data_IF_869234747643
#
_entry.id   IF_869234747643
#
_cell.length_a   1.000
_cell.length_b   1.000
_cell.length_c   1.000
_cell.angle_alpha   90.00
_cell.angle_beta   90.00
_cell.angle_gamma   90.00
#
_symmetry.space_group_name_H-M   'P 1'
#
loop_
_entity.id
_entity.type
_entity.pdbx_description
1 polymer ?
#
# COMPACT_ATOMS: atom_id res chain seq x y z
N UNK A 1 -5.57 -46.06 34.46
CA UNK A 1 -6.55 -44.99 34.07
C UNK A 1 -7.25 -45.07 32.60
N UNK A 2 -7.03 -45.77 31.49
CA UNK A 2 -7.36 -45.35 30.51
C UNK A 2 -8.20 -47.10 29.54
N UNK A 3 -8.69 -47.29 30.16
CA UNK A 3 -9.48 -48.30 30.12
C UNK A 3 -11.26 -48.11 29.74
N UNK A 4 -11.38 -47.00 30.81
CA UNK A 4 -12.75 -46.57 30.71
C UNK A 4 -13.16 -45.51 29.22
N UNK A 5 -12.69 -44.99 29.00
CA UNK A 5 -12.79 -43.62 28.37
C UNK A 5 -13.30 -44.63 26.99
N UNK A 6 -12.71 -45.37 26.56
CA UNK A 6 -12.88 -46.01 24.86
C UNK A 6 -14.79 -46.87 25.16
N UNK A 7 -15.03 -46.70 26.40
CA UNK A 7 -15.89 -47.95 25.92
C UNK A 7 -17.32 -46.59 25.90
N UNK A 8 -17.63 -45.51 26.48
CA UNK A 8 -17.58 -44.59 26.61
C UNK A 8 -18.19 -43.80 24.86
N UNK A 9 -17.27 -43.88 23.72
CA UNK A 9 -17.30 -43.54 22.54
C UNK A 9 -18.16 -44.97 21.76
N UNK A 10 -17.45 -46.08 22.18
CA UNK A 10 -18.37 -47.00 21.48
C UNK A 10 -19.74 -47.06 21.38
N UNK A 11 -20.60 -46.97 22.90
CA UNK A 11 -21.78 -46.56 22.77
C UNK A 11 -22.58 -45.08 22.31
N UNK A 12 -21.75 -44.43 22.54
CA UNK A 12 -22.34 -43.00 21.89
C UNK A 12 -22.33 -43.35 20.13
N UNK A 13 -21.33 -44.28 19.59
CA UNK A 13 -21.15 -44.41 18.11
C UNK A 13 -22.70 -45.57 17.60
N UNK A 14 -23.12 -46.46 18.82
CA UNK A 14 -23.98 -47.45 18.59
C UNK A 14 -25.63 -46.51 18.78
N UNK A 15 -25.35 -45.69 19.70
CA UNK A 15 -26.61 -45.01 19.85
C UNK A 15 -27.00 -43.57 18.94
N UNK A 16 -26.27 -43.22 17.93
CA UNK A 16 -26.41 -42.51 16.56
C UNK A 16 -26.65 -42.69 15.63
N UNK A 17 -26.20 -44.34 15.28
CA UNK A 17 -26.32 -45.56 14.41
C UNK A 17 -27.68 -46.09 14.35
N UNK A 18 -28.27 -46.08 16.04
CA UNK A 18 -29.72 -46.87 16.00
C UNK A 18 -30.50 -45.55 15.73
N UNK A 19 -30.44 -44.50 15.59
CA UNK A 19 -31.45 -43.29 15.83
C UNK A 19 -32.10 -43.01 14.64
N UNK A 20 -30.92 -43.21 13.43
CA UNK A 20 -31.18 -43.21 12.11
C UNK A 20 -32.01 -44.23 11.13
N UNK A 21 -31.87 -45.35 11.86
CA UNK A 21 -32.49 -46.55 11.21
C UNK A 21 -33.43 -47.12 12.32
N UNK A 22 -34.72 -46.37 12.45
CA UNK A 22 -36.28 -47.01 12.14
C UNK A 22 -37.05 -46.06 12.33
N UNK A 23 -38.11 -45.64 11.60
CA UNK A 23 -39.04 -46.60 12.29
C UNK A 23 -39.64 -46.84 11.11
N UNK A 24 -39.95 -48.33 10.28
CA UNK A 24 -41.01 -49.29 9.55
C UNK A 24 -40.75 -51.15 9.83
N UNK A 25 -41.51 -51.60 9.85
CA UNK A 25 -41.49 -53.13 9.73
C UNK A 25 -41.04 -53.58 11.08
N UNK A 26 -41.53 -53.84 12.96
CA UNK A 26 -41.78 -54.62 13.35
C UNK A 26 -42.03 -56.35 12.65
N UNK A 27 -40.84 -57.30 12.83
CA UNK A 27 -41.21 -58.55 12.07
C UNK A 27 -39.57 -59.44 12.68
N UNK A 28 -40.29 -60.69 13.23
CA UNK A 28 -39.35 -61.81 14.00
C UNK A 28 -37.89 -61.74 13.79
N UNK A 29 -37.38 -61.81 14.61
CA UNK A 29 -35.86 -62.38 14.59
C UNK A 29 -35.14 -63.39 14.12
N UNK A 30 -36.41 -64.58 14.09
CA UNK A 30 -36.61 -65.83 13.74
C UNK A 30 -36.16 -66.23 12.09
N UNK A 31 -36.33 -65.40 11.06
CA UNK A 31 -36.36 -64.96 9.78
C UNK A 31 -34.71 -64.96 9.41
N UNK A 32 -34.34 -64.04 9.87
CA UNK A 32 -32.94 -63.64 9.37
C UNK A 32 -31.90 -64.74 9.37
N UNK A 33 -31.79 -66.16 9.50
CA UNK A 33 -30.86 -67.09 9.60
C UNK A 33 -31.25 -67.93 8.18
N UNK A 34 -31.50 -67.64 7.65
CA UNK A 34 -32.04 -68.90 6.12
C UNK A 34 -31.31 -67.91 4.71
N UNK A 35 -31.51 -66.37 5.03
CA UNK A 35 -31.01 -65.08 3.76
C UNK A 35 -29.51 -65.12 3.67
N UNK A 36 -28.67 -66.17 4.24
CA UNK A 36 -27.28 -65.52 4.58
C UNK A 36 -26.39 -65.59 3.42
N UNK A 37 -26.67 -66.66 2.37
CA UNK A 37 -25.89 -67.66 1.27
C UNK A 37 -26.21 -67.17 0.16
N UNK A 38 -26.61 -66.19 -0.61
CA UNK A 38 -26.81 -66.35 -1.48
C UNK A 38 -26.92 -64.53 -2.56
N UNK A 39 -26.21 -63.97 -1.93
CA UNK A 39 -26.08 -62.92 -2.46
C UNK A 39 -24.51 -62.14 -2.38
N UNK A 40 -23.24 -62.47 -2.97
CA UNK A 40 -22.10 -61.62 -3.09
C UNK A 40 -21.83 -60.79 -2.03
N UNK A 41 -20.84 -61.54 -1.53
CA UNK A 41 -20.18 -60.60 -0.13
C UNK A 41 -19.50 -59.42 -0.61
N UNK A 42 -18.54 -59.86 -1.77
CA UNK A 42 -17.62 -59.18 -2.63
C UNK A 42 -18.03 -58.46 -3.76
N UNK A 43 -19.05 -58.60 -3.79
CA UNK A 43 -20.03 -57.74 -4.34
C UNK A 43 -20.21 -55.78 -3.44
N UNK A 44 -21.02 -56.62 -2.26
CA UNK A 44 -21.50 -55.39 -0.85
C UNK A 44 -19.76 -54.93 -0.55
N UNK A 45 -18.63 -56.11 -0.49
CA UNK A 45 -17.62 -55.08 -0.52
C UNK A 45 -17.02 -54.00 -1.46
N UNK A 46 -17.16 -54.56 -2.73
CA UNK A 46 -16.26 -53.67 -3.57
C UNK A 46 -17.63 -52.13 -3.79
N UNK A 47 -18.58 -52.65 -3.53
CA UNK A 47 -19.47 -51.23 -3.54
C UNK A 47 -19.75 -50.29 -2.89
N UNK A 48 -18.58 -51.08 -1.36
CA UNK A 48 -18.58 -50.45 0.18
C UNK A 48 -17.37 -49.30 -0.28
N UNK A 49 -16.24 -49.80 -1.39
CA UNK A 49 -15.28 -48.89 -1.05
C UNK A 49 -15.27 -48.14 -2.19
N UNK A 50 -16.81 -47.83 -2.58
CA UNK A 50 -17.21 -46.76 -3.56
C UNK A 50 -17.49 -45.49 -2.79
N UNK A 51 -18.96 -46.10 -1.71
CA UNK A 51 -18.88 -45.01 -0.54
C UNK A 51 -18.37 -44.74 0.40
N UNK A 52 -17.56 -45.21 0.45
CA UNK A 52 -16.18 -44.69 1.58
C UNK A 52 -14.84 -44.11 0.72
N UNK A 53 -14.69 -44.15 -0.60
CA UNK A 53 -14.31 -43.16 -1.35
C UNK A 53 -15.23 -41.49 -1.51
N UNK A 54 -16.52 -41.37 -2.11
CA UNK A 54 -17.17 -40.77 -1.96
C UNK A 54 -17.52 -39.82 -0.40
N UNK A 55 -17.46 -40.57 0.28
CA UNK A 55 -17.63 -39.25 1.86
C UNK A 55 -16.18 -39.00 2.44
N UNK A 56 -15.04 -39.89 1.40
CA UNK A 56 -13.86 -39.16 1.49
C UNK A 56 -14.03 -38.03 1.18
N UNK A 57 -14.27 -38.06 -0.10
CA UNK A 57 -14.39 -36.76 -1.36
C UNK A 57 -15.57 -35.50 -0.80
N UNK A 58 -16.35 -36.13 0.10
CA UNK A 58 -17.51 -34.82 0.96
C UNK A 58 -16.49 -34.29 2.24
N UNK A 59 -15.87 -35.50 2.84
CA UNK A 59 -14.99 -35.02 4.41
C UNK A 59 -14.52 -33.98 3.52
N UNK A 60 -13.39 -34.19 2.78
CA UNK A 60 -12.13 -33.12 2.14
C UNK A 60 -12.85 -32.00 1.86
N UNK A 61 -13.92 -31.97 1.08
CA UNK A 61 -14.93 -30.68 0.88
C UNK A 61 -15.58 -29.64 1.75
N UNK A 62 -15.49 -30.23 3.08
CA UNK A 62 -16.58 -30.09 4.20
C UNK A 62 -15.20 -29.21 4.90
N UNK A 63 -14.08 -29.84 4.94
CA UNK A 63 -12.67 -29.19 5.96
C UNK A 63 -11.95 -28.28 4.62
N UNK A 64 -12.10 -28.29 3.63
CA UNK A 64 -11.44 -27.25 2.47
C UNK A 64 -12.53 -26.15 2.90
N UNK A 65 -13.84 -26.05 3.48
CA UNK A 65 -14.68 -25.38 3.54
C UNK A 65 -14.35 -24.17 4.78
N UNK A 66 -14.28 -25.10 6.26
CA UNK A 66 -14.06 -25.20 7.24
C UNK A 66 -12.74 -24.09 7.91
N UNK A 67 -11.79 -24.49 7.02
CA UNK A 67 -10.36 -24.02 7.71
C UNK A 67 -9.75 -23.38 6.63
N UNK A 68 -10.93 -22.26 6.45
CA UNK A 68 -10.49 -21.18 5.87
C UNK A 68 -8.98 -19.74 6.38
N UNK A 69 -8.98 -19.57 7.43
CA UNK A 69 -8.09 -19.08 8.12
C UNK A 69 -6.55 -20.12 8.68
N UNK A 70 -5.71 -20.66 8.09
CA UNK A 70 -4.21 -21.07 7.89
C UNK A 70 -4.00 -21.68 7.15
N UNK A 71 -3.43 -21.31 6.07
CA UNK A 71 -2.97 -22.41 4.76
C UNK A 71 -1.51 -21.98 4.44
N UNK A 72 -0.62 -22.18 5.37
CA UNK A 72 0.71 -22.23 4.91
C UNK A 72 1.28 -23.87 5.25
N UNK A 73 0.57 -24.61 5.41
CA UNK A 73 1.53 -25.85 5.82
C UNK A 73 1.78 -27.01 4.96
N UNK A 74 0.89 -26.86 3.72
CA UNK A 74 0.90 -27.66 2.94
C UNK A 74 1.89 -27.74 1.18
N UNK A 75 3.36 -27.49 1.30
CA UNK A 75 4.25 -27.19 0.21
C UNK A 75 3.90 -27.94 -0.82
N UNK A 76 3.06 -27.85 -1.26
CA UNK A 76 2.97 -28.68 -3.03
C UNK A 76 2.13 -27.48 -3.95
N UNK A 77 2.98 -26.74 -4.39
CA UNK A 77 2.94 -25.63 -5.32
C UNK A 77 1.39 -25.73 -6.70
N UNK A 78 0.45 -25.05 -5.93
CA UNK A 78 -0.49 -25.14 -6.76
C UNK A 78 -1.06 -23.79 -7.81
N UNK A 79 -0.63 -23.58 -8.88
CA UNK A 79 -0.42 -22.65 -10.14
C UNK A 79 -1.14 -21.68 -9.53
N UNK A 80 -1.03 -20.41 -9.44
CA UNK A 80 -1.73 -18.98 -8.97
C UNK A 80 -3.37 -18.75 -9.87
N UNK A 81 -3.27 -19.28 -10.83
CA UNK A 81 -4.94 -18.97 -11.47
C UNK A 81 -5.70 -20.07 -10.60
N UNK A 82 -5.68 -20.93 -9.98
CA UNK A 82 -6.65 -21.89 -9.20
C UNK A 82 -6.87 -21.29 -7.82
N UNK A 83 -6.38 -19.73 -7.46
CA UNK A 83 -6.97 -19.35 -5.84
C UNK A 83 -7.60 -18.31 -6.48
N UNK A 84 -8.38 -17.03 -7.45
CA UNK A 84 -9.11 -16.43 -7.91
C UNK A 84 -10.84 -16.94 -7.35
N UNK A 85 -11.10 -18.15 -7.53
CA UNK A 85 -12.33 -18.70 -6.95
C UNK A 85 -12.60 -20.38 -6.33
N UNK A 86 -11.79 -20.74 -5.81
CA UNK A 86 -11.87 -21.87 -5.03
C UNK A 86 -13.11 -22.38 -5.03
N UNK A 87 -14.16 -21.89 -4.73
CA UNK A 87 -15.40 -22.76 -4.56
C UNK A 87 -15.97 -22.95 -5.88
N UNK A 88 -16.39 -22.09 -6.84
CA UNK A 88 -16.98 -22.22 -7.73
C UNK A 88 -16.57 -23.50 -8.44
N UNK A 89 -14.92 -23.36 -9.00
CA UNK A 89 -14.32 -24.24 -9.80
C UNK A 89 -14.54 -25.58 -9.07
N UNK A 90 -13.83 -25.80 -7.59
CA UNK A 90 -14.06 -26.94 -7.03
C UNK A 90 -15.57 -27.88 -6.94
N UNK A 91 -16.60 -27.33 -6.87
CA UNK A 91 -17.98 -27.57 -7.05
C UNK A 91 -18.37 -28.15 -8.61
N UNK A 92 -17.55 -27.09 -9.65
CA UNK A 92 -17.41 -26.95 -10.98
C UNK A 92 -17.19 -28.74 -11.09
N UNK A 93 -15.94 -28.79 -10.87
CA UNK A 93 -15.04 -30.36 -10.91
C UNK A 93 -15.74 -31.63 -10.40
N UNK A 94 -16.52 -31.25 -8.95
CA UNK A 94 -17.11 -32.55 -8.56
C UNK A 94 -18.71 -32.64 -9.45
N UNK A 95 -18.99 -31.83 -9.73
CA UNK A 95 -20.32 -32.24 -10.22
C UNK A 95 -20.03 -32.85 -11.92
N UNK A 96 -18.98 -32.31 -12.80
CA UNK A 96 -18.73 -33.04 -13.59
C UNK A 96 -18.19 -34.67 -13.46
N UNK A 97 -17.41 -34.82 -12.33
CA UNK A 97 -16.61 -36.09 -11.72
C UNK A 97 -18.35 -36.78 -11.23
N UNK A 98 -19.38 -36.66 -10.58
CA UNK A 98 -20.43 -37.04 -10.44
C UNK A 98 -21.33 -37.61 -11.78
N UNK A 99 -21.15 -36.42 -12.95
CA UNK A 99 -22.01 -36.60 -14.08
C UNK A 99 -21.48 -38.00 -14.96
N UNK A 100 -19.65 -38.00 -14.83
CA UNK A 100 -18.66 -38.93 -15.48
C UNK A 100 -19.13 -40.48 -14.42
N UNK A 101 -19.70 -40.06 -13.04
CA UNK A 101 -19.73 -41.92 -12.30
C UNK A 101 -21.69 -42.07 -12.73
N UNK A 102 -22.02 -40.84 -13.19
CA UNK A 102 -23.64 -41.63 -13.35
C UNK A 102 -23.99 -42.37 -14.96
N UNK A 103 -22.67 -42.23 -15.68
CA UNK A 103 -22.36 -43.46 -16.66
C UNK A 103 -22.17 -44.55 -16.44
N UNK A 104 -21.57 -44.53 -15.42
CA UNK A 104 -21.38 -46.40 -14.54
C UNK A 104 -22.90 -46.56 -13.99
N UNK A 105 -23.15 -48.26 -13.86
CA UNK A 105 -23.61 -48.73 -13.16
C UNK A 105 -24.67 -48.37 -11.87
N UNK A 106 -24.14 -47.53 -11.18
CA UNK A 106 -24.68 -46.77 -10.31
C UNK A 106 -26.40 -46.16 -10.35
N UNK A 107 -26.91 -45.68 -9.08
CA UNK A 107 -28.56 -45.09 -9.17
C UNK A 107 -28.06 -44.05 -9.70
N UNK A 108 -28.59 -43.68 -11.13
CA UNK A 108 -28.30 -42.57 -11.70
C UNK A 108 -29.20 -41.44 -11.27
N UNK A 109 -30.43 -41.75 -10.70
CA UNK A 109 -31.16 -40.32 -10.07
C UNK A 109 -30.97 -39.66 -8.88
N UNK A 110 -30.53 -40.41 -7.59
CA UNK A 110 -29.82 -39.49 -6.60
C UNK A 110 -28.23 -39.05 -7.27
N UNK A 111 -27.90 -39.56 -7.86
CA UNK A 111 -26.70 -38.59 -8.24
C UNK A 111 -26.28 -37.54 -9.50
N UNK A 112 -27.57 -37.53 -10.40
CA UNK A 112 -28.33 -36.47 -10.76
C UNK A 112 -28.81 -35.46 -10.02
N UNK A 113 -29.32 -35.62 -9.12
CA UNK A 113 -29.80 -34.85 -7.93
C UNK A 113 -28.93 -33.82 -7.02
N UNK A 114 -28.06 -34.84 -6.82
CA UNK A 114 -26.46 -34.24 -6.07
C UNK A 114 -26.21 -33.18 -6.78
N UNK A 115 -25.94 -33.25 -8.19
CA UNK A 115 -24.92 -32.59 -9.10
C UNK A 115 -25.78 -31.38 -9.41
N UNK A 116 -27.12 -31.48 -9.76
CA UNK A 116 -27.98 -30.41 -9.75
C UNK A 116 -27.96 -29.26 -8.37
N UNK A 117 -28.01 -29.94 -7.44
CA UNK A 117 -27.81 -28.97 -5.98
C UNK A 117 -26.42 -28.80 -5.97
N UNK A 118 -25.46 -28.93 -5.90
CA UNK A 118 -23.79 -28.94 -6.22
C UNK A 118 -23.72 -28.04 -7.40
N UNK A 119 -24.59 -27.48 -8.67
CA UNK A 119 -24.51 -26.59 -9.68
C UNK A 119 -25.32 -25.54 -9.15
N UNK A 120 -26.66 -25.39 -8.54
CA UNK A 120 -27.54 -24.63 -7.46
C UNK A 120 -26.50 -23.62 -6.47
N UNK A 121 -25.51 -24.17 -5.86
CA UNK A 121 -24.90 -24.31 -4.87
C UNK A 121 -24.08 -23.53 -4.91
N UNK A 122 -23.30 -23.56 -6.19
CA UNK A 122 -22.06 -23.23 -6.76
C UNK A 122 -22.80 -21.64 -7.48
N UNK A 123 -23.65 -21.43 -8.48
CA UNK A 123 -24.24 -20.26 -8.87
C UNK A 123 -24.64 -19.41 -7.93
N UNK A 124 -25.45 -20.04 -6.37
CA UNK A 124 -26.23 -18.71 -5.42
C UNK A 124 -24.32 -18.46 -4.61
N UNK A 125 -23.53 -19.01 -4.55
CA UNK A 125 -22.34 -18.59 -4.02
C UNK A 125 -21.53 -17.72 -5.20
N UNK A 126 -21.90 -18.06 -6.51
CA UNK A 126 -21.04 -17.19 -7.39
C UNK A 126 -21.69 -15.95 -7.70
N UNK A 127 -23.24 -15.73 -7.88
CA UNK A 127 -23.85 -14.57 -7.74
C UNK A 127 -23.68 -14.06 -6.64
N UNK A 128 -23.34 -14.01 -5.25
CA UNK A 128 -23.21 -13.82 -3.64
C UNK A 128 -21.92 -13.16 -3.67
N UNK A 129 -20.85 -14.08 -4.11
CA UNK A 129 -19.31 -13.56 -4.45
C UNK A 129 -18.92 -12.63 -5.84
N UNK A 130 -19.86 -12.69 -6.85
CA UNK A 130 -19.64 -11.75 -8.08
C UNK A 130 -20.65 -10.16 -7.26
N UNK A 131 -21.70 -10.27 -6.25
CA UNK A 131 -21.62 -9.22 -5.92
C UNK A 131 -21.02 -8.67 -4.61
N UNK A 132 -20.23 -9.81 -4.04
CA UNK A 132 -19.04 -9.46 -3.17
C UNK A 132 -18.10 -8.80 -3.45
N UNK A 133 -17.43 -9.03 -4.92
CA UNK A 133 -16.39 -8.61 -5.92
C UNK A 133 -16.77 -7.10 -6.87
N UNK A 134 -17.96 -6.81 -6.68
CA UNK A 134 -18.27 -5.06 -6.69
C UNK A 134 -18.47 -4.07 -5.80
N UNK A 135 -18.20 -4.76 -4.56
CA UNK A 135 -17.81 -4.06 -3.21
C UNK A 135 -16.64 -4.81 -2.36
N UNK A 136 -15.37 -5.03 -3.02
CA UNK A 136 -14.42 -5.44 -2.22
C UNK A 136 -14.24 -4.06 -1.76
N UNK A 137 -14.43 -3.84 -0.06
CA UNK A 137 -13.77 -2.63 0.58
C UNK A 137 -12.17 -2.24 0.09
N UNK A 138 -11.62 -3.49 -0.12
CA UNK A 138 -10.08 -3.20 -0.41
C UNK A 138 -9.20 -3.05 -1.60
N UNK A 139 -10.24 -3.31 -2.83
CA UNK A 139 -10.20 -2.50 -4.26
C UNK A 139 -11.27 -1.31 -4.24
N UNK A 140 -11.99 -0.98 -3.50
CA UNK A 140 -12.85 0.26 -3.43
C UNK A 140 -11.83 1.16 -2.53
N UNK A 141 -11.11 0.46 -1.90
CA UNK A 141 -10.05 1.71 -0.84
C UNK A 141 -8.47 1.63 -2.17
N UNK A 142 -8.32 0.65 -2.64
CA UNK A 142 -7.03 0.90 -3.65
C UNK A 142 -7.41 2.05 -4.69
N UNK A 143 -8.78 1.69 -5.21
CA UNK A 143 -9.18 2.52 -6.57
C UNK A 143 -9.74 3.86 -5.61
N UNK A 144 -10.04 3.95 -4.92
CA UNK A 144 -10.50 5.65 -3.79
C UNK A 144 -9.21 5.77 -3.44
N UNK A 145 -8.29 4.78 -3.55
CA UNK A 145 -6.85 5.81 -2.77
C UNK A 145 -5.87 6.35 -4.37
N UNK A 146 -6.08 5.70 -5.42
CA UNK A 146 -5.73 6.36 -6.15
C UNK A 146 -6.35 7.34 -6.53
N UNK A 147 -7.67 7.69 -6.36
CA UNK A 147 -8.82 8.90 -6.53
C UNK A 147 -8.86 9.62 -5.59
N UNK A 148 -8.40 8.86 -4.57
CA UNK A 148 -8.23 10.11 -2.95
C UNK A 148 -7.17 11.04 -3.20
N UNK A 149 -6.16 10.52 -3.75
CA UNK A 149 -4.89 11.09 -4.00
C UNK A 149 -5.05 12.37 -4.38
N UNK A 150 -5.67 12.47 -5.67
CA UNK A 150 -6.47 13.60 -6.27
C UNK A 150 -6.63 15.15 -5.83
N UNK A 151 -7.14 14.90 -4.55
CA UNK A 151 -7.72 15.21 -3.75
C UNK A 151 -7.03 16.41 -2.87
N UNK A 152 -6.11 16.28 -2.47
CA UNK A 152 -5.30 17.32 -1.27
C UNK A 152 -3.75 17.15 -1.43
N UNK A 153 -3.18 17.38 -2.95
CA UNK A 153 -1.61 17.66 -3.12
C UNK A 153 -1.81 19.28 -2.79
N UNK A 154 -0.78 19.45 -1.81
CA UNK A 154 -0.47 20.99 -1.33
C UNK A 154 0.41 21.72 -2.13
N UNK A 155 0.76 20.77 -3.22
CA UNK A 155 1.87 21.40 -4.12
C UNK A 155 1.72 21.26 -5.82
N UNK A 156 1.77 22.00 -6.45
CA UNK A 156 1.96 21.56 -7.80
C UNK A 156 2.33 22.57 -8.40
N UNK A 157 2.94 21.56 -9.67
CA UNK A 157 4.02 22.71 -10.33
C UNK A 157 3.41 22.57 -12.27
N UNK A 158 3.23 24.25 -12.64
CA UNK A 158 2.20 24.38 -14.05
C UNK A 158 3.75 24.58 -14.76
N UNK A 159 3.73 23.76 -15.89
CA UNK A 159 4.70 23.55 -17.13
C UNK A 159 4.03 24.13 -18.35
N UNK A 160 4.69 25.05 -18.71
CA UNK A 160 4.82 26.03 -20.18
C UNK A 160 4.83 24.72 -21.17
N UNK A 161 4.17 25.05 -22.80
CA UNK A 161 4.46 24.01 -23.50
C UNK A 161 5.39 23.45 -24.06
N UNK A 162 6.66 24.58 -23.75
CA UNK A 162 8.07 23.91 -24.25
C UNK A 162 9.00 22.89 -23.36
N UNK A 163 7.87 23.02 -21.73
CA UNK A 163 8.88 22.11 -20.73
C UNK A 163 8.26 21.16 -20.68
N UNK A 164 7.07 20.35 -21.41
CA UNK A 164 6.49 19.17 -20.99
C UNK A 164 7.03 17.82 -21.68
N UNK A 165 8.48 18.58 -22.39
CA UNK A 165 9.24 17.36 -22.82
C UNK A 165 10.36 17.01 -21.52
N UNK A 166 10.03 17.42 -20.23
CA UNK A 166 10.63 17.32 -19.48
C UNK A 166 9.93 16.36 -18.36
N UNK A 167 8.92 16.28 -18.42
CA UNK A 167 8.22 15.34 -17.58
C UNK A 167 7.64 13.96 -18.15
N UNK A 168 8.12 13.22 -19.16
CA UNK A 168 7.57 11.56 -19.39
C UNK A 168 9.34 11.21 -19.04
N UNK A 169 8.80 9.60 -17.99
CA UNK A 169 9.38 8.58 -17.82
C UNK A 169 10.90 7.75 -18.85
N UNK A 170 10.68 8.67 -19.92
CA UNK A 170 11.46 7.79 -21.21
C UNK A 170 12.76 8.96 -20.85
N UNK A 171 13.07 9.97 -20.27
CA UNK A 171 14.39 10.60 -20.44
C UNK A 171 15.17 9.94 -19.10
N UNK A 172 16.55 9.72 -18.94
CA UNK A 172 17.57 9.36 -18.23
C UNK A 172 17.38 10.16 -16.89
N UNK A 173 16.95 11.69 -17.00
CA UNK A 173 17.03 12.64 -16.10
C UNK A 173 15.33 13.24 -16.37
N UNK A 174 14.48 12.93 -15.67
CA UNK A 174 13.00 13.32 -15.60
C UNK A 174 12.87 13.69 -14.26
N UNK A 175 12.25 15.03 -14.64
CA UNK A 175 11.22 15.98 -13.36
C UNK A 175 10.77 14.88 -12.18
N UNK A 176 9.95 14.02 -12.75
CA UNK A 176 8.86 13.02 -11.71
C UNK A 176 10.44 12.24 -10.85
N UNK A 177 11.45 12.19 -11.73
CA UNK A 177 12.84 11.26 -11.33
C UNK A 177 13.28 12.29 -9.90
N UNK A 178 13.71 13.24 -10.31
CA UNK A 178 14.37 14.40 -9.59
C UNK A 178 13.43 15.31 -8.32
N UNK A 179 12.28 14.77 -8.59
CA UNK A 179 11.14 15.27 -7.25
C UNK A 179 11.25 14.05 -6.69
N UNK A 180 11.23 13.20 -6.75
CA UNK A 180 11.00 11.47 -5.99
C UNK A 180 12.59 12.21 -5.17
N UNK A 181 13.60 12.08 -5.92
CA UNK A 181 15.07 11.86 -5.14
C UNK A 181 14.87 13.20 -3.95
N UNK A 182 14.41 14.28 -4.39
CA UNK A 182 14.37 15.86 -3.66
C UNK A 182 13.26 15.91 -2.46
N UNK A 183 12.02 14.90 -2.67
CA UNK A 183 11.39 14.37 -1.26
C UNK A 183 12.14 13.34 -0.52
N UNK A 184 12.95 12.66 -0.92
CA UNK A 184 14.26 11.77 -0.25
C UNK A 184 15.26 12.60 0.40
N UNK A 185 15.91 13.60 0.14
CA UNK A 185 16.62 14.50 0.22
C UNK A 185 15.85 15.79 1.28
N UNK A 186 14.86 16.03 1.39
CA UNK A 186 14.41 16.88 2.54
C UNK A 186 14.01 16.01 3.62
N UNK A 187 13.40 14.81 2.94
CA UNK A 187 13.43 13.87 4.83
C UNK A 187 14.14 13.50 5.07
N UNK A 188 15.33 13.27 4.66
CA UNK A 188 16.61 12.86 4.98
C UNK A 188 17.09 13.89 6.19
N UNK A 189 16.98 15.32 5.32
CA UNK A 189 17.85 16.41 6.02
C UNK A 189 16.59 17.50 7.07
N UNK A 190 15.68 17.29 6.57
CA UNK A 190 14.80 17.84 7.78
C UNK A 190 13.78 16.86 8.84
N UNK A 191 13.35 15.64 7.99
CA UNK A 191 12.67 14.47 8.81
C UNK A 191 11.07 15.01 8.39
N UNK A 192 11.26 15.57 7.61
CA UNK A 192 9.23 15.86 7.36
C UNK A 192 9.22 15.11 6.43
N UNK A 193 8.21 14.59 6.15
CA UNK A 193 7.52 13.58 4.82
C UNK A 193 6.18 15.03 4.62
N UNK A 194 5.86 14.63 3.26
CA UNK A 194 5.45 15.74 2.84
C UNK A 194 4.24 15.08 1.54
N UNK A 195 3.22 15.18 0.87
CA UNK A 195 2.27 14.83 -0.09
C UNK A 195 3.41 14.79 -1.03
N UNK A 196 2.63 13.94 -2.53
CA UNK A 196 3.39 14.17 -3.85
C UNK A 196 3.22 15.61 -4.76
N UNK A 197 3.97 15.78 -5.65
CA UNK A 197 3.61 17.28 -5.76
C UNK A 197 3.38 16.38 -7.44
N UNK A 198 1.78 17.95 -7.62
CA UNK A 198 1.44 17.53 -8.83
C UNK A 198 1.74 18.42 -10.18
N UNK A 199 2.25 17.42 -11.43
CA UNK A 199 2.34 18.39 -12.01
C UNK A 199 1.57 18.47 -13.40
N UNK A 200 1.25 19.63 -13.69
CA UNK A 200 0.28 20.53 -14.58
C UNK A 200 0.95 20.67 -15.98
N UNK A 201 0.05 20.67 -16.93
CA UNK A 201 0.32 21.43 -18.03
C UNK A 201 -0.90 23.05 -17.72
N UNK A 202 -0.04 24.20 -18.19
CA UNK A 202 -1.28 25.13 -18.53
C UNK A 202 -0.50 25.57 -19.91
N UNK A 203 -1.60 25.53 -20.70
CA UNK A 203 -1.38 26.16 -22.27
C UNK A 203 -1.63 27.26 -22.60
N UNK A 204 -2.32 28.67 -21.58
CA UNK A 204 -1.99 30.10 -21.36
C UNK A 204 -0.66 30.47 -20.71
N UNK A 205 0.23 29.25 -20.49
CA UNK A 205 1.83 30.17 -19.90
C UNK A 205 2.50 30.50 -20.69
N UNK A 206 3.37 31.16 -20.53
CA UNK A 206 4.47 31.32 -21.76
C UNK A 206 5.44 29.67 -21.95
N UNK A 207 5.78 29.55 -22.94
CA UNK A 207 6.39 28.21 -23.66
C UNK A 207 7.73 28.08 -22.45
N UNK A 208 8.54 28.94 -22.41
CA UNK A 208 9.64 28.27 -21.13
C UNK A 208 9.34 28.62 -19.80
N UNK A 209 8.14 29.18 -19.86
CA UNK A 209 7.39 28.92 -17.94
C UNK A 209 7.16 28.07 -17.38
N UNK A 210 7.19 28.30 -15.79
CA UNK A 210 6.97 27.20 -14.90
C UNK A 210 6.12 28.34 -13.71
N UNK A 211 5.10 27.57 -13.10
CA UNK A 211 4.83 28.11 -11.85
C UNK A 211 4.46 27.04 -10.77
N UNK A 212 5.23 27.28 -9.17
CA UNK A 212 5.17 26.69 -8.14
C UNK A 212 3.65 27.28 -7.50
N UNK A 213 2.74 26.19 -6.99
CA UNK A 213 1.51 26.70 -6.57
C UNK A 213 1.78 26.09 -5.22
N UNK A 214 1.29 26.83 -4.23
CA UNK A 214 1.20 26.09 -2.50
C UNK A 214 -0.38 26.50 -2.17
N UNK A 215 -1.03 25.51 -1.94
CA UNK A 215 -2.83 25.25 -1.88
C UNK A 215 -3.12 26.69 -2.89
N UNK A 216 -2.97 26.37 -4.29
CA UNK A 216 -3.69 26.78 -5.06
C UNK A 216 -3.12 28.64 -5.15
N UNK A 217 -2.26 28.93 -4.31
CA UNK A 217 -1.62 30.35 -4.76
C UNK A 217 -0.63 30.16 -5.42
N UNK A 218 0.13 30.63 -5.96
CA UNK A 218 1.28 30.93 -6.90
C UNK A 218 2.75 31.50 -6.02
N UNK A 219 3.46 30.98 -5.66
CA UNK A 219 5.03 31.22 -4.53
C UNK A 219 5.75 31.49 -5.44
N UNK A 220 5.99 31.47 -6.13
CA UNK A 220 7.16 31.10 -7.39
C UNK A 220 6.64 30.94 -8.43
N UNK A 221 7.40 31.62 -9.54
CA UNK A 221 7.93 31.30 -11.04
C UNK A 221 9.47 31.47 -11.66
N UNK A 222 9.55 30.74 -12.79
CA UNK A 222 10.68 30.92 -13.26
C UNK A 222 11.06 30.55 -14.85
N UNK A 223 11.81 30.64 -15.83
CA UNK A 223 12.05 30.97 -16.70
C UNK A 223 12.64 30.00 -17.19
N UNK A 224 13.12 28.50 -17.98
CA UNK A 224 14.27 27.77 -18.59
C UNK A 224 13.61 27.56 -19.80
N UNK A 225 15.00 27.51 -20.55
CA UNK A 225 15.26 26.82 -21.79
C UNK A 225 15.76 25.41 -22.19
N UNK A 226 14.99 24.36 -22.50
CA UNK A 226 15.08 23.29 -22.42
C UNK A 226 16.18 22.61 -23.36
N UNK A 227 16.57 23.58 -24.21
CA UNK A 227 17.72 23.13 -25.48
C UNK A 227 19.30 23.94 -24.94
N UNK A 228 18.99 24.69 -23.41
CA UNK A 228 20.30 25.46 -23.20
C UNK A 228 20.73 25.08 -21.84
N UNK A 229 22.09 25.29 -21.50
CA UNK A 229 22.61 24.97 -20.15
C UNK A 229 22.66 26.47 -19.05
N UNK A 230 22.06 26.42 -17.54
CA UNK A 230 22.46 27.40 -17.41
C UNK A 230 23.94 27.76 -16.70
N UNK A 231 24.58 28.88 -16.76
CA UNK A 231 26.01 29.00 -15.99
C UNK A 231 25.58 30.40 -14.88
N UNK A 232 26.11 30.36 -13.93
CA UNK A 232 26.12 31.46 -12.87
C UNK A 232 26.96 32.20 -13.21
N UNK A 233 26.62 33.37 -13.20
CA UNK A 233 28.03 34.18 -13.41
C UNK A 233 27.91 35.04 -11.79
N UNK A 234 29.17 34.57 -11.55
CA UNK A 234 29.55 34.94 -9.65
C UNK A 234 30.83 35.99 -9.95
N UNK A 235 30.95 36.44 -11.15
CA UNK A 235 31.43 38.25 -11.39
C UNK A 235 33.00 37.95 -11.11
N UNK A 236 33.47 36.83 -11.25
CA UNK A 236 34.72 36.52 -10.93
C UNK A 236 35.41 36.07 -11.85
N UNK A 237 34.97 35.74 -13.28
CA UNK A 237 35.57 35.15 -14.77
C UNK A 237 34.05 35.94 -15.57
N UNK A 238 35.01 36.77 -15.92
CA UNK A 238 34.49 37.76 -17.49
C UNK A 238 34.26 36.60 -18.05
N UNK A 239 32.71 36.16 -18.11
CA UNK A 239 32.53 35.13 -19.56
C UNK A 239 31.60 35.73 -20.82
N UNK A 240 32.65 36.58 -21.44
CA UNK A 240 32.79 36.61 -22.73
C UNK A 240 31.91 35.74 -23.76
N UNK A 241 30.61 34.68 -23.08
CA UNK A 241 30.24 33.82 -23.69
C UNK A 241 29.05 34.35 -24.25
N UNK A 242 28.91 34.35 -25.55
CA UNK A 242 27.32 34.13 -26.25
C UNK A 242 26.25 32.96 -25.62
N UNK A 243 25.45 34.26 -25.12
CA UNK A 243 23.74 33.34 -24.28
C UNK A 243 23.06 34.07 -24.66
N UNK A 244 22.27 34.00 -23.94
CA UNK A 244 20.46 34.63 -23.30
C UNK A 244 21.04 35.32 -21.73
N UNK A 245 21.18 36.13 -21.42
CA UNK A 245 20.93 36.56 -20.37
C UNK A 245 19.48 36.75 -19.64
N UNK A 246 19.88 35.89 -18.50
CA UNK A 246 18.54 36.09 -17.61
C UNK A 246 19.32 36.51 -16.15
N UNK A 247 17.97 35.85 -15.11
CA UNK A 247 18.48 36.10 -13.71
C UNK A 247 18.18 34.81 -12.91
N UNK A 248 18.79 34.24 -12.28
CA UNK A 248 18.40 32.61 -11.45
C UNK A 248 16.89 33.38 -10.76
N UNK A 249 15.73 31.84 -10.86
CA UNK A 249 14.62 32.09 -10.29
C UNK A 249 15.10 32.11 -8.33
N UNK A 250 15.96 31.92 -8.16
CA UNK A 250 16.16 31.16 -6.57
C UNK A 250 16.45 32.52 -5.94
N UNK A 251 17.98 33.43 -6.39
CA UNK A 251 18.75 34.06 -5.63
C UNK A 251 18.50 35.33 -6.04
N UNK A 252 17.74 35.47 -7.94
CA UNK A 252 17.63 36.82 -8.78
C UNK A 252 19.27 37.02 -9.13
N UNK A 253 20.45 36.38 -8.71
CA UNK A 253 21.62 35.92 -9.69
C UNK A 253 21.86 36.45 -10.92
N UNK A 254 23.27 37.04 -11.88
CA UNK A 254 22.79 36.87 -13.26
C UNK A 254 23.01 35.49 -13.46
N UNK A 255 22.42 35.28 -14.57
CA UNK A 255 23.22 34.23 -15.31
C UNK A 255 22.61 34.38 -16.83
N UNK A 256 23.57 33.24 -17.29
CA UNK A 256 23.80 32.77 -18.88
C UNK A 256 23.44 31.77 -19.01
N UNK A 257 22.37 31.81 -20.54
CA UNK A 257 22.07 30.58 -20.84
C UNK A 257 22.76 30.62 -22.10
N UNK A 258 24.18 28.85 -22.12
CA UNK A 258 24.71 28.75 -22.97
C UNK A 258 23.82 27.76 -23.39
N UNK A 259 24.51 27.75 -25.31
CA UNK A 259 23.80 26.27 -25.96
C UNK A 259 24.86 24.85 -25.29
N UNK A 260 24.45 23.80 -26.11
CA UNK A 260 25.22 22.53 -25.83
C UNK A 260 26.53 22.41 -26.23
N UNK A 261 26.94 23.49 -27.30
CA UNK A 261 28.17 23.21 -27.94
C UNK A 261 29.47 24.09 -26.93
N UNK A 262 28.58 24.92 -26.27
CA UNK A 262 29.41 26.23 -25.55
C UNK A 262 29.79 25.49 -24.10
N UNK A 263 28.46 24.73 -23.70
CA UNK A 263 28.74 23.69 -22.52
C UNK A 263 30.51 23.41 -22.11
N UNK A 264 30.83 22.50 -23.47
CA UNK A 264 32.18 21.97 -22.95
C UNK A 264 33.10 22.38 -23.05
N UNK A 265 33.44 23.71 -23.50
CA UNK A 265 34.07 24.96 -23.56
C UNK A 265 34.02 25.57 -21.99
N UNK A 266 33.23 25.54 -21.71
CA UNK A 266 32.82 26.12 -20.20
C UNK A 266 33.01 25.64 -19.02
N UNK A 267 33.11 24.25 -19.42
CA UNK A 267 33.57 22.81 -18.28
C UNK A 267 35.49 23.16 -17.80
N UNK A 268 35.75 23.92 -18.67
CA UNK A 268 37.16 24.05 -18.38
C UNK A 268 37.66 25.42 -17.33
N UNK A 269 36.69 26.03 -17.50
CA UNK A 269 36.69 27.24 -16.60
C UNK A 269 36.15 26.96 -14.96
N UNK A 270 35.94 25.94 -14.81
CA UNK A 270 35.20 25.58 -13.20
C UNK A 270 34.16 26.30 -13.14
N UNK A 271 33.12 26.80 -13.83
CA UNK A 271 31.81 27.02 -13.53
C UNK A 271 31.10 26.07 -13.50
N UNK A 272 29.75 26.50 -12.73
CA UNK A 272 28.87 26.00 -12.40
C UNK A 272 27.83 25.92 -13.35
N UNK A 273 28.42 24.80 -14.12
CA UNK A 273 26.84 24.15 -15.13
C UNK A 273 25.59 23.90 -14.71
N UNK A 274 24.28 24.06 -15.32
CA UNK A 274 23.29 23.69 -14.68
C UNK A 274 22.17 23.13 -15.48
N UNK A 275 21.75 22.28 -15.71
CA UNK A 275 20.40 21.41 -16.62
C UNK A 275 19.42 22.27 -16.47
N UNK A 276 18.53 22.35 -17.13
CA UNK A 276 17.26 22.86 -17.08
C UNK A 276 16.38 22.08 -15.86
N UNK A 277 16.24 21.10 -15.93
CA UNK A 277 15.78 20.14 -14.46
C UNK A 277 16.13 20.18 -13.94
N UNK A 278 17.41 20.68 -13.37
CA UNK A 278 17.98 21.13 -12.59
C UNK A 278 17.80 22.58 -11.69
N UNK A 279 17.64 23.56 -12.31
CA UNK A 279 17.16 24.70 -12.38
C UNK A 279 16.09 25.07 -11.44
N UNK A 280 15.04 23.70 -12.40
CA UNK A 280 13.99 24.12 -11.51
C UNK A 280 13.68 23.39 -10.22
N UNK A 281 14.68 21.88 -10.01
CA UNK A 281 14.50 20.86 -8.99
C UNK A 281 15.40 22.11 -8.14
N UNK A 282 16.44 23.10 -7.99
CA UNK A 282 16.98 23.90 -7.28
C UNK A 282 15.87 24.76 -6.85
N UNK A 283 15.13 25.28 -7.48
CA UNK A 283 14.07 26.02 -7.06
C UNK A 283 13.13 26.00 -6.31
N UNK A 284 12.71 24.48 -6.80
CA UNK A 284 11.36 23.74 -5.84
C UNK A 284 12.30 23.46 -4.36
N UNK A 285 13.17 23.22 -4.34
CA UNK A 285 13.91 22.50 -3.00
C UNK A 285 14.07 23.81 -2.36
N UNK A 286 14.10 25.05 -2.80
CA UNK A 286 14.25 26.46 -2.24
C UNK A 286 12.74 26.99 -1.49
N UNK A 287 11.92 26.46 -2.49
CA UNK A 287 10.39 26.97 -2.13
C UNK A 287 9.82 25.71 -0.84
N UNK A 288 10.30 24.36 -1.08
CA UNK A 288 9.58 23.69 0.19
C UNK A 288 11.18 24.10 1.04
N UNK A 289 12.32 24.52 1.84
CA UNK A 289 13.02 24.98 1.84
C UNK A 289 12.10 26.37 3.22
N UNK A 290 11.83 27.14 2.38
CA UNK A 290 11.05 28.29 2.52
C UNK A 290 9.59 28.31 3.78
N UNK A 291 8.47 26.86 2.85
CA UNK A 291 7.57 26.75 3.09
C UNK A 291 7.10 25.44 3.80
N UNK A 292 8.26 25.23 4.43
CA UNK A 292 8.14 23.92 5.12
C UNK A 292 7.20 23.85 6.31
N UNK A 293 6.97 24.73 6.93
CA UNK A 293 6.24 24.68 7.95
C UNK A 293 4.99 24.49 7.31
N UNK A 294 4.32 25.87 6.41
CA UNK A 294 3.32 25.08 5.99
C UNK A 294 2.57 24.04 4.56
N UNK A 295 3.62 23.28 4.58
CA UNK A 295 3.97 21.98 4.00
C UNK A 295 3.24 20.74 5.04
N UNK A 296 3.61 21.15 6.33
CA UNK A 296 3.96 20.39 7.07
C UNK A 296 2.17 20.14 7.66
N UNK A 297 1.21 19.04 7.50
CA UNK A 297 0.32 19.19 7.91
C UNK A 297 -0.15 18.19 8.87
N UNK A 298 -1.43 18.02 9.57
CA UNK A 298 -1.71 17.14 10.96
C UNK A 298 -1.70 15.65 10.23
N UNK A 299 -2.04 15.65 8.65
CA UNK A 299 -1.95 14.41 7.89
C UNK A 299 -0.86 13.74 8.71
N UNK A 300 0.36 14.46 7.78
CA UNK A 300 1.93 14.04 7.66
C UNK A 300 2.24 13.66 9.41
N UNK A 301 2.13 14.51 9.99
CA UNK A 301 2.31 14.16 11.47
C UNK A 301 1.53 13.03 12.15
N UNK A 302 0.17 12.60 11.86
CA UNK A 302 -0.04 11.60 12.05
C UNK A 302 0.42 10.28 11.30
N UNK A 303 0.89 10.36 10.14
CA UNK A 303 2.09 9.44 9.93
C UNK A 303 3.05 9.28 9.97
N UNK A 304 3.89 10.20 10.53
CA UNK A 304 5.46 10.63 11.61
C UNK A 304 4.73 9.50 12.89
N UNK A 305 3.88 10.18 13.23
CA UNK A 305 3.62 9.62 14.72
C UNK A 305 3.12 7.81 14.43
N UNK A 306 2.40 7.39 13.70
CA UNK A 306 2.05 6.07 13.01
C UNK A 306 3.48 5.41 13.09
N UNK A 307 4.36 5.94 12.49
CA UNK A 307 5.75 5.15 12.19
C UNK A 307 6.00 5.30 13.51
N UNK A 308 6.32 6.02 14.25
CA UNK A 308 7.10 6.42 15.74
C UNK A 308 6.36 4.85 16.39
N UNK A 309 4.85 5.20 16.66
CA UNK A 309 4.51 3.77 17.28
C UNK A 309 4.73 2.59 16.98
N UNK A 310 5.31 2.18 15.51
CA UNK A 310 6.18 1.05 15.15
C UNK A 310 7.58 0.83 16.33
N UNK A 311 8.13 1.86 16.37
CA UNK A 311 9.42 1.99 16.88
C UNK A 311 9.58 1.76 18.33
N UNK A 312 8.51 3.04 18.90
CA UNK A 312 8.82 3.59 20.34
C UNK A 312 7.24 3.44 21.11
N UNK A 313 6.66 2.37 20.47
CA UNK A 313 5.19 2.66 21.27
C UNK A 313 4.41 2.83 22.72
N UNK A 314 5.40 2.44 23.68
CA UNK A 314 5.43 2.89 24.64
C UNK A 314 5.13 4.65 24.89
N UNK A 315 5.90 5.15 24.21
CA UNK A 315 6.34 6.84 24.03
C UNK A 315 4.76 7.07 23.83
N UNK A 316 4.53 6.80 22.68
CA UNK A 316 3.57 7.42 21.76
C UNK A 316 1.64 7.25 22.42
N UNK A 317 2.10 6.16 23.08
CA UNK A 317 0.92 5.43 24.01
C UNK A 317 0.62 6.27 25.56
N UNK A 318 1.65 6.69 26.14
CA UNK A 318 1.30 7.51 27.28
C UNK A 318 1.36 8.70 27.09
N UNK A 319 1.96 9.51 25.99
CA UNK A 319 1.94 11.09 25.28
C UNK A 319 0.67 11.07 24.59
N UNK A 320 0.44 10.82 23.69
CA UNK A 320 -0.17 11.33 22.66
C UNK A 320 -1.56 10.95 23.01
N UNK A 321 -2.97 12.10 23.47
CA UNK A 321 -4.33 12.08 23.65
C UNK A 321 -4.36 11.69 25.42
N UNK A 322 -3.23 11.67 26.49
CA UNK A 322 -2.86 12.06 27.63
C UNK A 322 -2.36 13.11 28.27
N UNK A 323 -1.09 13.50 27.25
CA UNK A 323 -0.64 14.64 27.77
C UNK A 323 -0.63 15.37 27.20
N UNK A 324 -0.23 15.47 25.61
CA UNK A 324 -0.22 16.54 24.57
C UNK A 324 -1.47 15.62 23.46
N UNK A 325 -1.75 16.92 23.32
CA UNK A 325 -2.59 16.69 21.62
C UNK A 325 -1.65 16.35 20.24
N UNK A 326 -2.45 15.55 19.34
CA UNK A 326 -1.68 15.57 17.91
C UNK A 326 -1.30 17.45 17.35
N UNK A 327 -2.52 18.05 17.49
CA UNK A 327 -2.65 19.22 17.31
C UNK A 327 -1.58 20.30 18.01
N UNK A 328 -1.08 20.04 19.15
CA UNK A 328 -0.08 20.57 19.72
C UNK A 328 1.20 20.48 19.36
N UNK A 329 1.00 18.83 19.29
CA UNK A 329 2.73 18.52 18.51
C UNK A 329 2.40 19.24 17.30
N UNK A 330 2.09 18.68 16.48
CA UNK A 330 1.59 19.36 14.99
C UNK A 330 2.21 20.72 15.30
N UNK A 331 1.76 22.13 15.80
CA UNK A 331 2.31 23.54 15.95
C UNK A 331 3.44 23.63 16.64
N UNK A 332 4.19 22.73 17.66
CA UNK A 332 5.40 22.97 18.08
C UNK A 332 6.55 22.36 17.06
N UNK A 333 6.30 21.45 16.20
CA UNK A 333 6.83 20.73 14.99
C UNK A 333 6.82 21.94 13.67
N UNK A 334 6.29 22.47 13.72
CA UNK A 334 5.73 23.89 12.47
C UNK A 334 7.10 24.95 13.20
N UNK A 335 6.68 25.32 14.48
CA UNK A 335 7.87 26.51 14.58
C UNK A 335 9.10 25.80 14.33
N UNK A 336 9.38 24.64 15.05
CA UNK A 336 10.86 24.28 14.66
C UNK A 336 11.34 24.61 13.33
N UNK A 337 9.89 23.97 12.32
CA UNK A 337 10.58 24.30 10.77
C UNK A 337 10.19 25.67 10.16
N UNK A 338 9.96 26.76 10.77
CA UNK A 338 9.91 28.04 10.85
C UNK A 338 11.27 28.78 10.96
N UNK A 339 11.70 27.96 11.75
CA UNK A 339 13.66 28.58 12.55
C UNK A 339 14.07 27.36 11.36
N UNK A 340 14.01 26.40 10.31
CA UNK A 340 14.30 25.18 9.27
C UNK A 340 15.37 24.44 10.82
N UNK A 341 15.01 24.21 12.33
CA UNK A 341 15.34 23.59 12.81
C UNK A 341 14.39 21.81 12.35
N UNK A 342 15.64 20.85 11.95
CA UNK A 342 14.93 19.06 11.78
C UNK A 342 13.96 18.76 12.67
N UNK A 343 12.75 17.96 12.36
CA UNK A 343 12.35 17.51 13.14
C UNK A 343 12.14 15.52 13.25
N UNK A 344 13.50 15.45 12.34
CA UNK A 344 13.73 13.65 12.36
C UNK A 344 13.60 13.17 13.40
N UNK A 345 13.85 13.74 14.76
CA UNK A 345 14.24 13.24 15.94
C UNK A 345 12.71 13.31 16.92
N UNK A 346 12.06 12.76 15.88
CA UNK A 346 10.11 12.70 16.93
C UNK A 346 10.00 12.42 17.94
N UNK A 347 11.22 11.66 18.43
CA UNK A 347 11.38 10.54 19.54
C UNK A 347 11.34 11.58 20.83
N UNK A 348 12.39 12.22 20.40
CA UNK A 348 13.06 13.12 21.28
C UNK A 348 11.85 14.53 21.38
N UNK A 349 11.78 15.06 20.19
CA UNK A 349 10.23 15.95 20.34
C UNK A 349 9.29 15.55 20.98
N UNK A 350 8.93 14.26 20.80
CA UNK A 350 7.71 13.88 21.73
C UNK A 350 7.92 13.61 23.00
N UNK A 351 8.73 13.08 23.53
CA UNK A 351 9.42 13.58 25.12
C UNK A 351 9.25 14.39 25.78
N UNK A 352 10.12 15.06 25.26
CA UNK A 352 10.38 16.44 25.52
C UNK A 352 9.02 17.68 25.48
N UNK A 353 8.06 17.54 24.77
CA UNK A 353 7.13 17.92 24.49
C UNK A 353 5.97 17.04 25.15
N UNK A 354 6.39 16.26 25.97
CA UNK A 354 5.34 15.93 26.96
C UNK A 354 5.78 16.20 28.42
N UNK A 355 7.18 16.36 28.77
CA UNK A 355 7.72 16.92 30.36
C UNK A 355 7.22 18.53 30.07
N UNK A 356 6.91 19.15 28.85
CA UNK A 356 7.27 20.67 28.90
C UNK A 356 5.48 21.08 28.57
N UNK A 357 4.97 20.21 28.85
CA UNK A 357 3.49 20.08 28.49
C UNK A 357 2.34 21.34 29.36
N UNK A 358 2.63 21.34 30.51
CA UNK A 358 2.41 22.69 30.94
C UNK A 358 2.83 24.29 30.77
N UNK A 359 3.28 24.03 29.67
CA UNK A 359 3.94 25.32 29.64
C UNK A 359 3.08 25.46 28.02
N UNK A 360 3.79 27.20 27.60
CA UNK A 360 3.13 27.43 26.70
C UNK A 360 4.25 26.43 25.31
N UNK A 361 3.13 26.67 24.03
CA UNK A 361 4.37 25.78 22.77
C UNK A 361 5.23 26.60 22.69
N UNK A 362 5.27 27.84 23.04
CA UNK A 362 6.75 28.56 22.60
C UNK A 362 8.31 28.00 23.69
N UNK A 363 7.53 28.01 24.98
CA UNK A 363 8.64 27.44 25.89
C UNK A 363 8.57 26.32 25.75
N UNK A 364 8.11 25.52 25.03
CA UNK A 364 7.81 23.98 24.90
C UNK A 364 8.94 23.70 23.76
N UNK A 365 9.03 24.93 22.61
CA UNK A 365 9.97 24.63 21.56
C UNK A 365 11.43 25.15 21.66
N UNK A 366 11.84 26.11 22.86
CA UNK A 366 12.91 26.17 23.87
C UNK A 366 13.68 25.15 24.30
N UNK A 367 12.56 24.55 25.05
CA UNK A 367 12.94 23.19 25.91
C UNK A 367 13.73 21.78 24.70
N UNK A 368 12.65 21.90 23.33
CA UNK A 368 12.88 21.01 22.57
C UNK A 368 14.08 21.70 21.65
N UNK A 369 14.65 22.63 21.62
CA UNK A 369 15.62 23.24 20.89
C UNK A 369 16.89 22.92 21.61
N UNK A 370 16.67 22.98 22.98
CA UNK A 370 18.00 22.46 23.99
C UNK A 370 17.97 21.43 23.53
N UNK A 371 17.37 20.08 23.87
CA UNK A 371 17.27 18.78 23.88
C UNK A 371 17.84 18.16 22.47
N UNK A 372 17.24 19.52 21.33
CA UNK A 372 18.06 18.37 19.89
C UNK A 372 19.47 20.04 19.50
N UNK A 373 20.57 20.15 20.29
CA UNK A 373 21.46 20.52 20.59
C UNK A 373 22.48 20.09 19.37
N UNK A 374 22.76 18.88 19.72
CA UNK A 374 23.77 18.31 19.10
C UNK A 374 23.16 18.12 17.64
N UNK A 375 21.87 17.76 16.81
CA UNK A 375 21.76 18.09 16.01
C UNK A 375 21.46 19.26 15.17
N UNK A 376 21.45 20.49 16.11
CA UNK A 376 21.04 21.81 15.48
C UNK A 376 23.10 22.38 15.18
N UNK A 377 24.04 21.79 16.31
CA UNK A 377 25.15 22.72 15.97
C UNK A 377 25.83 21.50 14.80
N UNK A 378 25.79 20.33 14.66
CA UNK A 378 26.26 19.52 13.82
C UNK A 378 25.99 20.21 12.47
N UNK A 379 24.80 20.54 12.19
CA UNK A 379 24.31 21.27 10.78
C UNK A 379 24.97 22.32 10.43
N UNK A 380 25.40 23.18 11.51
CA UNK A 380 26.12 24.32 11.25
C UNK A 380 27.43 24.37 11.27
N UNK A 381 27.84 23.31 11.55
CA UNK A 381 29.29 23.00 11.51
C UNK A 381 29.71 22.89 10.65
N UNK A 382 28.87 22.24 9.38
CA UNK A 382 28.96 21.60 7.91
C UNK A 382 28.65 22.47 6.64
#
# INVERSE_FOLDING_TARGET
MAKSRNRALYYCCIGVVGLIVRPTFALDFHVLGQQFWDKDIFSTLFDSWRVLLALGILAGLINLIAKQNNREALGIGIPQHLLAHPVSFGLGSAAFILVCLSATSLPTMPLLVVAQLCVLFAWTNYQKNTALTIDDPENAIALQEQESTVRSSIMRIELGKSLLPLAPEESSRNLIDQIASLRAHVYEKKGMKFSSIHIKDDLNLSPNKYRIYLRNGVVAEGIVHTDHFMVVDDGKIELNLEGIKERDPVYGLPVLWITKELRDEVGELFVQVMDPVSVIITHLSHVIDKHAAELLTRDEVFAMVKDLRAVSHRLVESTIGKTITLARLHRIMQMLLEEHVSVKDISLILATASDSSGLSEAESVEKIRAALRRQICARVST
#
